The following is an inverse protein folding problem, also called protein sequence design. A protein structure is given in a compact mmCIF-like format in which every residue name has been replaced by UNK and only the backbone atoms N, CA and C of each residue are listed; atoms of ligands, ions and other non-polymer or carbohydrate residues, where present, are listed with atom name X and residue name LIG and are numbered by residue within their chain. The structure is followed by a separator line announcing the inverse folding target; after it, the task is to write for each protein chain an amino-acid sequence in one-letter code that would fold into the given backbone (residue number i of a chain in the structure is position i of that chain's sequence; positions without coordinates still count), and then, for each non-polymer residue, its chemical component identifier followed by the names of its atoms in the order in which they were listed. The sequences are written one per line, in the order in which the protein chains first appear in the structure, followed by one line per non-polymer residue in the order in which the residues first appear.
data_IF_886727096867
#
_entry.id   IF_886727096867
#
_cell.length_a   1.000
_cell.length_b   1.000
_cell.length_c   1.000
_cell.angle_alpha   90.00
_cell.angle_beta   90.00
_cell.angle_gamma   90.00
#
_symmetry.space_group_name_H-M   'P 1'
#
loop_
_entity.id
_entity.type
_entity.pdbx_description
1 polymer ?
#
# COMPACT_ATOMS: atom_id res chain seq x y z
N UNK A 1 3.14 22.10 -7.58
CA UNK A 1 2.56 20.49 -6.63
C UNK A 1 1.30 21.82 -5.81
N UNK A 2 0.31 21.40 -6.43
CA UNK A 2 -0.94 21.81 -5.71
C UNK A 2 -1.74 21.08 -4.65
N UNK A 3 -1.20 21.52 -3.46
CA UNK A 3 -0.90 20.86 -1.96
C UNK A 3 -2.93 21.51 -1.55
N UNK A 4 -3.60 22.07 -1.77
CA UNK A 4 -5.06 22.00 -1.61
C UNK A 4 -5.82 21.70 -2.18
N UNK A 5 -5.69 20.88 -3.42
CA UNK A 5 -6.75 19.78 -3.66
C UNK A 5 -6.28 18.65 -3.30
N UNK A 6 -5.25 18.30 -2.30
CA UNK A 6 -5.27 17.13 -1.42
C UNK A 6 -5.85 17.25 -0.03
N UNK A 7 -5.66 19.03 0.25
CA UNK A 7 -6.33 19.08 1.92
C UNK A 7 -8.00 19.11 1.68
N UNK A 8 -8.80 19.30 0.02
CA UNK A 8 -9.99 19.78 -0.20
C UNK A 8 -10.31 17.85 -0.25
N UNK A 9 -9.76 16.72 0.07
CA UNK A 9 -10.01 16.01 -0.69
C UNK A 9 -10.90 14.93 0.55
N UNK A 10 -11.41 13.78 0.00
CA UNK A 10 -12.24 13.05 1.39
C UNK A 10 -11.22 12.63 2.33
N UNK A 11 -11.28 12.52 3.89
CA UNK A 11 -10.35 12.16 4.98
C UNK A 11 -9.78 10.76 4.46
N UNK A 12 -10.56 9.96 4.01
CA UNK A 12 -10.35 8.30 3.32
C UNK A 12 -9.53 8.29 2.43
N UNK A 13 -9.25 9.84 1.48
CA UNK A 13 -8.60 9.11 0.40
C UNK A 13 -7.14 9.86 0.94
N UNK A 14 -7.02 11.11 1.60
CA UNK A 14 -5.88 11.71 2.80
C UNK A 14 -5.45 10.31 3.40
N UNK A 15 -5.96 10.04 4.08
CA UNK A 15 -5.13 8.76 5.10
C UNK A 15 -4.63 7.25 4.20
N UNK A 16 -5.28 6.99 3.12
CA UNK A 16 -5.05 6.27 1.85
C UNK A 16 -3.36 6.35 1.43
N UNK A 17 -3.81 7.60 1.14
CA UNK A 17 -2.22 8.40 0.18
C UNK A 17 -1.22 8.20 1.41
N UNK A 18 -1.59 9.03 2.10
CA UNK A 18 -0.68 9.45 3.42
C UNK A 18 -0.22 7.42 3.86
N UNK A 19 -0.99 6.90 4.43
CA UNK A 19 -0.56 5.61 4.39
C UNK A 19 0.44 4.62 3.54
N UNK A 20 -0.03 4.83 1.95
CA UNK A 20 0.74 4.31 1.36
C UNK A 20 1.54 5.01 0.98
N UNK A 21 2.09 6.20 1.15
CA UNK A 21 3.70 6.72 1.25
C UNK A 21 4.20 6.18 2.58
N UNK A 22 4.15 6.43 3.49
CA UNK A 22 4.36 6.02 4.92
C UNK A 22 4.74 4.40 4.59
N UNK A 23 3.87 3.59 3.95
CA UNK A 23 3.64 1.95 3.59
C UNK A 23 5.52 1.97 2.15
N UNK A 24 5.34 2.81 1.80
CA UNK A 24 6.27 2.92 0.82
C UNK A 24 8.21 2.93 1.20
N UNK A 25 7.92 4.17 2.10
CA UNK A 25 8.95 4.31 2.78
C UNK A 25 9.89 3.22 3.79
N UNK A 26 8.52 2.78 4.39
CA UNK A 26 8.80 1.36 4.98
C UNK A 26 9.47 -0.04 5.03
N UNK A 27 8.91 0.19 3.76
CA UNK A 27 9.09 -0.72 2.73
C UNK A 27 10.35 -0.50 1.97
N UNK A 28 10.87 0.59 1.33
CA UNK A 28 12.23 0.65 1.24
C UNK A 28 13.38 0.31 2.14
N UNK A 29 12.97 1.02 3.47
CA UNK A 29 14.21 0.80 4.31
C UNK A 29 13.87 -0.94 4.85
N UNK A 30 12.93 -1.44 4.74
CA UNK A 30 12.87 -3.01 5.31
C UNK A 30 13.41 -3.74 4.52
N UNK A 31 13.51 -3.50 3.10
CA UNK A 31 14.28 -3.52 2.03
C UNK A 31 15.85 -3.91 2.06
N UNK A 32 16.39 -2.58 2.35
CA UNK A 32 18.19 -2.47 2.51
C UNK A 32 18.54 -2.81 3.44
N UNK A 33 17.79 -2.79 4.81
CA UNK A 33 17.63 -3.20 6.05
C UNK A 33 18.54 -5.02 6.04
N UNK A 34 19.56 -5.26 6.89
CA UNK A 34 19.74 -6.45 7.04
C UNK A 34 18.40 -7.18 7.55
N UNK A 35 18.45 -8.70 7.15
CA UNK A 35 17.35 -9.53 7.36
C UNK A 35 17.24 -9.78 8.93
N UNK A 36 15.70 -10.08 9.65
CA UNK A 36 16.09 -10.80 10.72
C UNK A 36 16.46 -9.57 12.39
N UNK A 37 17.06 -8.31 11.73
CA UNK A 37 17.23 -7.62 12.79
C UNK A 37 15.99 -6.54 13.50
N UNK A 38 16.26 -5.94 14.49
CA UNK A 38 14.95 -5.22 15.32
C UNK A 38 14.42 -4.21 14.14
N UNK A 39 15.45 -3.47 13.23
CA UNK A 39 15.47 -2.82 12.43
C UNK A 39 14.26 -3.06 11.37
N UNK A 40 14.80 -4.23 10.51
CA UNK A 40 13.88 -5.29 9.66
C UNK A 40 12.80 -5.41 10.14
N UNK A 41 12.85 -5.98 11.61
CA UNK A 41 11.16 -6.45 11.73
C UNK A 41 10.25 -5.20 12.52
N UNK A 42 10.28 -4.26 12.72
CA UNK A 42 10.32 -2.78 13.00
C UNK A 42 9.41 -2.18 12.24
N UNK A 43 10.36 -2.10 11.09
CA UNK A 43 9.87 -1.86 9.80
C UNK A 43 8.74 -2.41 8.66
N UNK A 44 9.00 -3.80 9.03
CA UNK A 44 8.20 -4.60 8.49
C UNK A 44 6.99 -4.99 9.11
N UNK A 45 6.78 -4.63 10.30
CA UNK A 45 5.59 -4.63 11.20
C UNK A 45 4.80 -3.20 10.63
N UNK A 46 5.29 -2.49 10.83
CA UNK A 46 4.95 -0.93 10.60
C UNK A 46 4.65 -0.75 8.82
N UNK A 47 5.14 -1.14 7.74
CA UNK A 47 4.82 -1.84 6.67
C UNK A 47 3.51 -2.54 6.87
N UNK A 48 3.43 -3.42 6.94
CA UNK A 48 1.76 -4.54 7.81
C UNK A 48 0.71 -3.59 8.21
N UNK A 49 1.15 -2.64 9.22
CA UNK A 49 0.43 -2.20 9.70
C UNK A 49 -0.48 -1.14 8.42
N UNK A 50 0.56 -0.06 7.57
CA UNK A 50 -0.19 0.77 6.98
C UNK A 50 -0.91 -0.01 5.35
N UNK A 51 -0.16 -1.04 5.00
CA UNK A 51 -0.65 -1.58 4.17
C UNK A 51 -2.31 -2.45 4.56
N UNK A 52 -2.42 -2.47 5.93
CA UNK A 52 -3.83 -2.99 6.10
C UNK A 52 -4.70 -1.74 6.31
N UNK A 53 -4.10 -0.72 6.51
CA UNK A 53 -4.84 0.69 6.30
C UNK A 53 -5.17 1.21 4.89
N UNK A 54 -4.10 0.83 4.13
CA UNK A 54 -4.45 1.03 2.66
C UNK A 54 -5.48 0.33 2.05
N UNK A 55 -5.58 -1.33 2.13
CA UNK A 55 -6.49 -2.02 1.70
C UNK A 55 -7.90 -2.15 2.43
N UNK A 56 -8.23 -1.46 3.35
CA UNK A 56 -9.04 -1.00 4.50
C UNK A 56 -9.88 0.13 3.92
N UNK A 57 -9.13 1.48 3.44
CA UNK A 57 -9.61 2.64 2.59
C UNK A 57 -9.46 2.37 1.28
N UNK A 58 -8.94 1.35 1.00
CA UNK A 58 -9.27 1.18 -0.81
C UNK A 58 -10.89 0.76 -0.81
N UNK A 59 -11.39 -0.05 0.27
CA UNK A 59 -12.88 -0.34 0.41
C UNK A 59 -13.97 1.06 -0.08
N UNK A 60 -13.56 1.63 0.49
CA UNK A 60 -14.17 2.97 0.37
C UNK A 60 -13.67 4.40 -0.92
N UNK A 61 -12.75 3.74 -1.35
CA UNK A 61 -12.31 5.08 -2.95
C UNK A 61 -12.92 4.02 -3.98
N UNK A 62 -13.96 4.44 -4.33
CA UNK A 62 -14.81 4.49 -5.10
C UNK A 62 -15.05 5.37 -6.65
N UNK A 63 -14.01 5.93 -6.73
CA UNK A 63 -14.35 7.56 -7.99
C UNK A 63 -14.00 6.89 -9.06
N UNK A 64 -14.03 5.42 -9.68
CA UNK A 64 -13.56 5.38 -10.89
C UNK A 64 -15.01 4.72 -11.64
N UNK A 65 -16.07 3.85 -11.00
CA UNK A 65 -16.93 3.30 -11.44
C UNK A 65 -18.36 3.85 -10.59
N UNK A 66 -18.21 5.15 -10.75
CA UNK A 66 -19.56 5.88 -10.60
C UNK A 66 -19.94 5.32 -8.72
N UNK A 67 -18.91 4.92 -8.04
CA UNK A 67 -19.02 4.23 -6.42
C UNK A 67 -19.60 3.28 -6.36
N UNK A 68 -19.50 2.52 -7.36
CA UNK A 68 -19.08 0.56 -7.34
C UNK A 68 -17.75 0.45 -7.07
N UNK A 69 -17.59 -0.91 -7.26
CA UNK A 69 -15.92 -1.70 -6.72
C UNK A 69 -15.63 -1.37 -8.68
N UNK A 70 -14.35 -0.81 -8.93
CA UNK A 70 -13.63 -1.37 -10.05
C UNK A 70 -12.92 -2.07 -10.14
N UNK A 71 -11.86 -2.18 -11.79
CA UNK A 71 -11.24 -3.45 -10.76
C UNK A 71 -9.60 -3.27 -10.37
N UNK A 72 -9.25 -2.21 -10.12
CA UNK A 72 -8.08 -1.65 -9.29
C UNK A 72 -8.52 -2.68 -7.38
N UNK A 73 -10.04 -2.85 -7.20
CA UNK A 73 -10.05 -2.87 -5.78
C UNK A 73 -9.92 -4.49 -5.72
N UNK A 74 -9.31 -5.27 -7.09
CA UNK A 74 -8.76 -6.60 -6.96
C UNK A 74 -7.64 -6.49 -5.84
N UNK A 75 -6.54 -5.45 -5.46
CA UNK A 75 -5.71 -5.24 -4.96
C UNK A 75 -5.75 -5.30 -3.26
N UNK A 76 -7.29 -5.30 -2.65
CA UNK A 76 -7.30 -5.27 -1.31
C UNK A 76 -7.18 -6.61 -1.15
N UNK A 77 -8.12 -7.56 -1.92
CA UNK A 77 -8.05 -8.81 -1.06
C UNK A 77 -6.75 -9.60 -1.67
N UNK A 78 -6.01 -9.13 -2.57
CA UNK A 78 -4.78 -9.73 -3.01
C UNK A 78 -3.79 -9.25 -1.68
N UNK A 79 -4.03 -7.75 -1.10
CA UNK A 79 -3.13 -7.26 0.13
C UNK A 79 -3.52 -8.19 0.88
N UNK A 80 -4.36 -8.72 1.41
CA UNK A 80 -5.23 -8.96 2.68
C UNK A 80 -4.28 -10.58 2.58
N UNK A 81 -4.53 -11.19 1.16
CA UNK A 81 -4.07 -12.49 1.59
C UNK A 81 -2.18 -12.76 1.63
N UNK A 82 -1.82 -11.71 1.00
CA UNK A 82 -0.40 -11.41 0.87
C UNK A 82 0.31 -11.34 2.58
N UNK A 83 -1.04 -10.32 3.30
CA UNK A 83 -0.21 -10.19 4.56
C UNK A 83 -0.21 -11.46 5.44
N UNK A 84 -1.54 -11.71 5.32
CA UNK A 84 -2.07 -13.40 5.93
C UNK A 84 -0.86 -14.52 5.81
N UNK A 85 -0.61 -14.57 4.19
CA UNK A 85 0.25 -15.35 3.90
C UNK A 85 1.92 -15.46 4.28
N UNK A 86 2.26 -14.12 4.40
CA UNK A 86 3.48 -13.54 4.74
C UNK A 86 3.59 -13.52 6.47
N UNK A 87 2.48 -13.28 6.92
CA UNK A 87 2.78 -13.68 8.59
C UNK A 87 2.70 -14.71 8.94
N UNK A 88 1.85 -15.61 8.20
CA UNK A 88 2.04 -17.44 8.83
C UNK A 88 3.08 -17.95 8.21
N UNK A 89 3.61 -17.54 6.83
CA UNK A 89 5.11 -18.18 6.69
C UNK A 89 6.05 -18.19 7.97
N UNK A 90 6.21 -17.02 8.22
CA UNK A 90 7.17 -16.40 8.89
C UNK A 90 6.77 -16.92 11.11
N UNK A 91 5.93 -16.88 11.13
CA UNK A 91 5.51 -16.79 12.19
C UNK A 91 5.39 -18.90 12.97
N UNK A 92 4.42 -18.93 12.17
CA UNK A 92 4.23 -20.58 12.47
C UNK A 92 4.96 -21.72 10.88
N UNK A 93 5.02 -21.38 10.48
CA UNK A 93 6.33 -22.52 9.28
C UNK A 93 7.44 -22.21 9.52
N UNK A 94 7.83 -20.90 9.85
CA UNK A 94 9.14 -20.70 10.12
C UNK A 94 9.58 -20.79 8.42
N UNK A 95 9.21 -20.68 7.38
CA UNK A 95 9.17 -20.44 5.75
C UNK A 95 10.05 -19.22 5.49
N UNK A 96 10.76 -18.65 5.63
CA UNK A 96 11.79 -17.45 5.27
C UNK A 96 11.52 -17.56 3.46
N UNK A 97 11.66 -18.17 2.85
CA UNK A 97 11.34 -18.18 1.35
C UNK A 97 9.98 -17.78 1.37
N UNK A 98 9.03 -18.35 1.87
CA UNK A 98 7.29 -17.87 1.57
C UNK A 98 7.28 -16.40 2.08
N UNK A 99 7.37 -16.34 3.49
CA UNK A 99 7.38 -14.76 3.82
C UNK A 99 7.77 -13.72 2.50
N UNK A 100 9.55 -13.48 2.53
CA UNK A 100 9.97 -13.11 1.15
C UNK A 100 8.85 -13.07 0.42
N UNK A 101 8.70 -14.24 -0.84
CA UNK A 101 8.05 -13.93 -1.78
C UNK A 101 6.54 -13.20 -1.16
N UNK A 102 5.79 -13.48 -0.34
CA UNK A 102 4.90 -12.26 -0.17
C UNK A 102 4.94 -11.00 0.07
N UNK A 103 6.22 -10.88 1.03
CA UNK A 103 6.40 -9.15 1.23
C UNK A 103 6.49 -8.44 -0.29
N UNK A 104 7.52 -9.40 -1.20
CA UNK A 104 7.81 -9.17 -2.14
C UNK A 104 6.48 -8.59 -3.35
N UNK A 105 5.33 -9.75 -3.26
CA UNK A 105 4.14 -9.21 -3.56
C UNK A 105 3.56 -8.36 -3.35
N UNK A 106 3.63 -7.97 -1.85
CA UNK A 106 2.73 -6.78 -1.05
C UNK A 106 3.95 -5.78 -1.86
N UNK A 107 4.96 -5.27 -1.87
CA UNK A 107 5.70 -4.18 -2.92
C UNK A 107 5.41 -3.76 -4.00
N UNK A 108 5.54 -4.65 -4.41
CA UNK A 108 6.15 -4.42 -5.80
C UNK A 108 4.37 -4.61 -6.44
N UNK A 109 3.99 -5.66 -6.22
CA UNK A 109 2.25 -6.21 -6.87
C UNK A 109 1.42 -4.81 -6.11
N UNK A 110 0.87 -5.25 -4.81
CA UNK A 110 -0.15 -4.31 -4.11
C UNK A 110 0.25 -3.08 -3.52
N UNK A 111 1.15 -2.82 -3.64
CA UNK A 111 1.79 -1.24 -3.14
C UNK A 111 2.04 -0.02 -4.57
N UNK A 112 3.05 -0.84 -5.33
CA UNK A 112 3.61 0.17 -6.15
C UNK A 112 2.53 0.06 -8.04
N UNK A 113 2.05 -1.18 -7.98
CA UNK A 113 1.21 -0.59 -9.22
C UNK A 113 -0.04 -0.56 -8.96
N UNK A 114 -1.38 -0.08 -7.75
CA UNK A 114 -1.84 0.02 -7.84
C UNK A 114 -1.36 2.04 -7.21
N UNK A 115 -0.55 2.22 -6.77
CA UNK A 115 0.53 3.29 -6.73
C UNK A 115 0.63 4.02 -8.41
N UNK A 116 1.19 3.75 -8.82
CA UNK A 116 0.93 4.05 -10.62
C UNK A 116 0.25 4.41 -11.23
N UNK A 117 -1.11 3.79 -10.89
CA UNK A 117 -3.13 3.92 -11.12
C UNK A 117 -3.07 5.48 -10.68
N UNK A 118 -2.93 5.58 -9.24
CA UNK A 118 -2.86 6.81 -8.83
C UNK A 118 -2.36 7.95 -9.37
N UNK A 119 -1.41 7.99 -10.10
CA UNK A 119 -0.60 9.14 -11.25
C UNK A 119 -1.76 9.16 -12.59
N UNK A 120 -2.26 8.11 -12.84
CA UNK A 120 -2.76 8.53 -14.50
C UNK A 120 -3.70 9.74 -14.58
N UNK A 121 -3.64 9.95 -16.18
CA UNK A 121 -4.41 11.27 -16.30
C UNK A 121 -5.98 11.30 -15.17
N UNK A 122 -6.01 12.49 -14.67
CA UNK A 122 -7.84 12.34 -14.32
C UNK A 122 -7.67 11.82 -12.81
N UNK A 123 -6.39 11.35 -12.24
CA UNK A 123 -6.82 10.99 -10.98
C UNK A 123 -6.21 11.82 -9.89
N UNK A 124 -6.43 12.14 -8.46
CA UNK A 124 -6.43 13.64 -8.02
C UNK A 124 -4.39 13.78 -7.57
N UNK A 125 -3.87 12.34 -7.38
CA UNK A 125 -2.46 12.86 -7.39
C UNK A 125 -1.56 12.87 -9.12
N UNK A 126 -2.27 12.71 -9.90
CA UNK A 126 -1.92 13.23 -11.24
C UNK A 126 -2.17 14.99 -11.01
N UNK A 127 -3.35 15.18 -10.27
CA UNK A 127 -3.42 16.91 -10.69
C UNK A 127 -2.82 17.63 -8.93
N UNK A 128 -2.20 17.48 -8.33
CA UNK A 128 -1.99 17.23 -7.15
C UNK A 128 -0.33 17.60 -7.90
N UNK A 129 0.10 16.50 -8.41
CA UNK A 129 1.63 16.46 -8.94
C UNK A 129 2.10 17.53 -10.36
N UNK A 130 1.16 16.77 -11.29
CA UNK A 130 1.30 17.57 -12.34
C UNK A 130 0.21 19.13 -12.76
N UNK A 131 -0.70 18.94 -11.89
CA UNK A 131 -1.69 19.64 -12.65
C UNK A 131 -1.07 21.28 -12.35
N UNK A 132 -1.01 21.85 -13.04
CA UNK A 132 -1.19 23.33 -13.07
C UNK A 132 -1.94 23.87 -13.50
#
# INVERSE_FOLDING_TARGET
MNLDLFLAAPLVIQIHALAAFAALGSAAWMLAAPKGTFSHRTFGRAFIVMMATVAVTAIFIRQINDGAFSFIHVFVPLTAFGIFGGLRAIRFKKDVKAHRNAMFGLVFGALTVPGLFAFMPGRLLHQVVFGG
#
